data_IF_444895812454
#
_entry.id   IF_444895812454
#
_cell.length_a   1.000
_cell.length_b   1.000
_cell.length_c   1.000
_cell.angle_alpha   90.00
_cell.angle_beta   90.00
_cell.angle_gamma   90.00
#
_symmetry.space_group_name_H-M   'P 1'
#
loop_
_entity.id
_entity.type
_entity.pdbx_description
1 polymer ?
#
# COMPACT_ATOMS: atom_id res chain seq x y z
N UNK A 1 -34.30 42.74 17.98
CA UNK A 1 -33.58 42.12 17.88
C UNK A 1 -33.05 41.06 16.94
N UNK A 2 -32.33 41.06 16.35
CA UNK A 2 -31.86 40.31 15.34
C UNK A 2 -30.55 39.07 15.82
N UNK A 3 -31.25 37.46 15.84
CA UNK A 3 -30.03 36.84 16.26
C UNK A 3 -29.72 36.44 14.53
N UNK A 4 -28.32 37.08 14.81
CA UNK A 4 -27.91 36.95 13.51
C UNK A 4 -26.72 35.30 13.76
N UNK A 5 -27.19 34.52 12.72
CA UNK A 5 -26.77 32.83 12.79
C UNK A 5 -25.06 33.16 13.15
N UNK A 6 -24.68 32.34 13.93
CA UNK A 6 -23.08 31.74 13.52
C UNK A 6 -22.72 31.31 12.67
N UNK A 7 -22.09 32.31 11.70
CA UNK A 7 -21.62 31.26 10.35
C UNK A 7 -20.31 30.94 11.12
N UNK A 8 -20.33 29.32 11.37
CA UNK A 8 -19.40 28.35 11.15
C UNK A 8 -18.48 28.58 10.04
N UNK A 9 -17.38 30.13 10.59
CA UNK A 9 -16.60 30.55 10.09
C UNK A 9 -15.12 29.23 9.61
N UNK A 10 -15.00 28.55 8.84
CA UNK A 10 -13.72 27.48 8.99
C UNK A 10 -13.56 28.34 8.00
N UNK A 11 -11.88 29.49 8.43
CA UNK A 11 -11.55 29.78 7.36
C UNK A 11 -10.86 29.16 5.71
N UNK A 12 -11.13 29.78 5.13
CA UNK A 12 -11.07 29.19 3.63
C UNK A 12 -9.39 28.42 3.40
N UNK A 13 -8.38 28.94 4.12
CA UNK A 13 -7.42 28.44 3.67
C UNK A 13 -7.17 26.80 4.58
N UNK A 14 -7.84 26.74 5.68
CA UNK A 14 -8.04 25.57 6.34
C UNK A 14 -8.33 24.22 5.55
N UNK A 15 -9.80 24.75 4.79
CA UNK A 15 -10.69 23.70 4.25
C UNK A 15 -10.24 23.58 3.16
N UNK A 16 -8.82 24.75 2.10
CA UNK A 16 -8.40 24.09 0.93
C UNK A 16 -7.22 23.52 1.11
N UNK A 17 -6.59 23.27 2.64
CA UNK A 17 -5.36 22.66 2.76
C UNK A 17 -6.04 21.18 3.36
N UNK A 18 -7.30 20.89 3.61
CA UNK A 18 -7.87 19.63 4.24
C UNK A 18 -7.88 19.02 2.78
N UNK A 19 -8.81 19.85 1.69
CA UNK A 19 -9.16 19.13 0.24
C UNK A 19 -7.63 18.67 -0.16
N UNK A 20 -6.41 19.15 -0.28
CA UNK A 20 -5.46 18.94 -0.91
C UNK A 20 -4.89 17.53 -0.46
N UNK A 21 -4.65 17.52 1.27
CA UNK A 21 -4.24 16.85 1.86
C UNK A 21 -5.12 15.25 1.89
N UNK A 22 -6.39 15.37 1.40
CA UNK A 22 -7.75 14.13 1.18
C UNK A 22 -7.41 13.77 0.03
N UNK A 23 -7.25 14.39 -1.69
CA UNK A 23 -6.63 14.63 -2.50
C UNK A 23 -5.18 13.61 -2.66
N UNK A 24 -4.62 14.18 -2.24
CA UNK A 24 -3.11 13.33 -1.63
C UNK A 24 -3.25 12.07 -1.14
N UNK A 25 -3.76 11.73 -0.09
CA UNK A 25 -4.57 10.29 0.69
C UNK A 25 -4.83 9.75 -0.40
N UNK A 26 -5.91 9.93 -1.08
CA UNK A 26 -6.66 9.38 -2.52
C UNK A 26 -5.40 8.66 -3.48
N UNK A 27 -4.86 9.56 -3.91
CA UNK A 27 -3.84 9.29 -4.99
C UNK A 27 -2.95 8.26 -4.39
N UNK A 28 -2.32 8.44 -3.13
CA UNK A 28 -1.53 7.71 -2.83
C UNK A 28 -2.27 6.48 -2.42
N UNK A 29 -3.69 5.90 -1.81
CA UNK A 29 -4.63 4.89 -2.00
C UNK A 29 -4.68 4.12 -3.45
N UNK A 30 -4.34 4.88 -4.22
CA UNK A 30 -5.03 4.78 -5.80
C UNK A 30 -3.25 3.83 -6.67
N UNK A 31 -2.59 4.15 -5.92
CA UNK A 31 -1.52 4.09 -6.42
C UNK A 31 -1.11 3.01 -5.46
N UNK A 32 -1.31 2.99 -4.46
CA UNK A 32 -0.94 1.59 -3.66
C UNK A 32 -1.50 -0.09 -4.04
N UNK A 33 -2.75 0.71 -4.39
CA UNK A 33 -4.16 -0.60 -4.94
C UNK A 33 -3.31 -1.18 -6.34
N UNK A 34 -2.82 0.20 -7.00
CA UNK A 34 -2.29 -0.22 -8.58
C UNK A 34 -0.62 -1.18 -8.16
N UNK A 35 -0.12 -0.79 -7.52
CA UNK A 35 1.32 -1.63 -6.75
C UNK A 35 0.87 -3.28 -6.50
N UNK A 36 -0.04 -3.46 -5.77
CA UNK A 36 -0.53 -4.45 -5.13
C UNK A 36 -1.23 -5.63 -6.04
N UNK A 37 -2.06 -4.98 -6.93
CA UNK A 37 -2.62 -5.62 -8.25
C UNK A 37 -1.28 -6.42 -9.08
N UNK A 38 0.17 -5.28 -9.20
CA UNK A 38 1.17 -5.48 -9.94
C UNK A 38 2.20 -6.53 -9.46
N UNK A 39 2.18 -6.89 -7.63
CA UNK A 39 2.45 -8.03 -6.93
C UNK A 39 2.08 -8.87 -7.12
N UNK A 40 0.91 -8.78 -7.05
CA UNK A 40 0.03 -10.15 -7.13
C UNK A 40 0.25 -11.10 -8.46
N UNK A 41 -0.33 -9.74 -9.86
CA UNK A 41 0.58 -10.53 -11.27
C UNK A 41 1.83 -11.62 -11.07
N UNK A 42 2.78 -10.60 -10.64
CA UNK A 42 4.08 -11.17 -10.81
C UNK A 42 4.05 -12.75 -9.46
N UNK A 43 3.47 -12.47 -8.68
CA UNK A 43 3.52 -13.67 -7.69
C UNK A 43 3.08 -14.66 -8.31
N UNK A 44 1.88 -14.76 -9.00
CA UNK A 44 1.53 -15.66 -9.94
C UNK A 44 2.36 -16.14 -11.09
N UNK A 45 3.10 -15.41 -11.57
CA UNK A 45 3.63 -15.93 -12.75
C UNK A 45 5.21 -16.24 -12.25
N UNK A 46 5.65 -16.06 -10.87
CA UNK A 46 6.92 -16.73 -10.31
C UNK A 46 7.91 -15.37 -10.15
N UNK A 47 7.60 -14.54 -10.70
CA UNK A 47 8.30 -13.52 -10.58
C UNK A 47 8.49 -12.96 -9.29
N UNK A 48 9.98 -12.29 -9.22
CA UNK A 48 10.49 -11.15 -8.05
C UNK A 48 9.31 -10.22 -8.20
N UNK A 49 8.67 -9.50 -7.54
CA UNK A 49 8.47 -8.43 -7.07
C UNK A 49 9.08 -7.27 -6.42
N UNK A 50 10.42 -7.55 -6.06
CA UNK A 50 11.07 -6.68 -4.77
C UNK A 50 10.83 -4.95 -5.01
N UNK A 51 11.53 -4.65 -5.57
CA UNK A 51 11.04 -3.63 -6.35
C UNK A 51 9.72 -2.69 -5.91
N UNK A 52 8.72 -3.69 -6.38
CA UNK A 52 7.22 -3.05 -6.52
C UNK A 52 6.98 -3.29 -5.22
N UNK A 53 7.28 -4.12 -4.27
CA UNK A 53 7.05 -3.98 -2.54
C UNK A 53 7.86 -3.02 -2.05
N UNK A 54 8.89 -2.85 -2.67
CA UNK A 54 9.31 -1.18 -1.68
C UNK A 54 8.73 -0.18 -1.75
N UNK A 55 8.31 0.30 -3.24
CA UNK A 55 7.67 1.17 -3.39
C UNK A 55 6.11 1.19 -3.08
N UNK A 56 5.54 -0.06 -2.91
CA UNK A 56 4.23 0.12 -2.04
C UNK A 56 4.66 0.43 -0.31
N UNK A 57 5.41 0.04 0.15
CA UNK A 57 6.08 0.40 1.16
C UNK A 57 6.13 2.12 1.20
N UNK A 58 7.02 2.37 0.67
CA UNK A 58 7.15 4.21 0.83
C UNK A 58 5.80 4.71 0.44
N UNK A 59 4.61 3.87 -0.23
CA UNK A 59 2.87 4.50 -0.58
C UNK A 59 2.26 4.58 0.90
N UNK A 60 3.02 3.28 1.59
CA UNK A 60 2.16 2.82 2.35
C UNK A 60 2.53 3.78 3.93
N UNK A 61 4.35 3.69 4.09
CA UNK A 61 4.17 5.03 4.64
C UNK A 61 4.27 6.66 4.32
N UNK A 62 3.60 6.82 3.32
CA UNK A 62 3.21 8.31 3.22
C UNK A 62 1.84 7.94 3.41
N UNK A 63 0.89 7.66 3.35
CA UNK A 63 -0.09 7.56 3.32
C UNK A 63 -0.39 7.10 5.84
N UNK A 64 0.53 6.68 5.79
CA UNK A 64 0.40 6.61 7.60
C UNK A 64 0.46 7.81 8.01
N UNK A 65 1.69 8.68 7.24
CA UNK A 65 2.38 9.80 8.24
C UNK A 65 1.14 10.98 7.68
N UNK A 66 0.55 11.04 6.44
CA UNK A 66 -0.94 11.70 6.37
C UNK A 66 -1.51 11.21 7.29
N UNK A 67 -1.92 10.18 7.41
CA UNK A 67 -3.45 9.61 8.91
C UNK A 67 -2.53 9.88 10.09
N UNK A 68 -1.66 10.39 10.04
CA UNK A 68 -1.10 10.37 11.79
C UNK A 68 -1.77 11.13 12.34
N UNK A 69 -3.01 10.84 13.33
CA UNK A 69 -3.76 11.30 14.25
C UNK A 69 -5.02 12.53 13.75
N UNK A 70 -5.20 11.92 12.87
CA UNK A 70 -6.11 12.08 11.78
C UNK A 70 -7.17 11.12 11.31
N UNK A 71 -7.52 9.48 12.14
CA UNK A 71 -7.87 8.79 11.69
C UNK A 71 -9.21 9.03 11.93
N UNK A 72 -9.74 9.18 13.05
CA UNK A 72 -11.10 10.10 13.50
C UNK A 72 -11.78 10.92 12.74
N UNK A 73 -11.07 12.18 12.17
CA UNK A 73 -11.48 12.94 11.01
C UNK A 73 -11.23 12.52 9.91
N UNK A 74 -11.30 11.49 9.42
CA UNK A 74 -10.78 11.30 7.97
C UNK A 74 -12.61 10.67 7.29
N UNK A 75 -12.82 11.13 6.75
CA UNK A 75 -14.07 11.08 5.78
C UNK A 75 -14.45 9.32 6.10
N UNK A 76 -15.51 9.07 5.97
CA UNK A 76 -16.15 7.57 6.05
C UNK A 76 -16.11 6.81 4.96
N UNK A 77 -15.54 7.50 3.14
CA UNK A 77 -15.42 6.85 2.57
C UNK A 77 -13.93 6.39 2.11
N UNK A 78 -12.79 7.29 2.69
CA UNK A 78 -11.71 6.98 2.48
C UNK A 78 -11.09 6.09 3.27
N UNK A 79 -11.93 6.33 4.77
CA UNK A 79 -11.09 5.32 6.10
C UNK A 79 -11.83 3.75 5.46
N UNK A 80 -13.06 3.83 4.20
CA UNK A 80 -13.54 2.07 3.99
C UNK A 80 -12.62 2.00 2.17
N UNK A 81 -11.92 3.49 1.59
CA UNK A 81 -10.66 3.04 0.24
C UNK A 81 -9.85 2.74 1.29
N UNK A 82 -9.28 3.05 2.65
CA UNK A 82 -8.11 2.48 3.38
C UNK A 82 -8.54 1.05 3.51
N UNK A 83 -9.27 0.54 4.23
CA UNK A 83 -9.73 -0.72 5.04
C UNK A 83 -9.60 -1.52 3.49
N UNK A 84 -10.28 -1.43 2.55
CA UNK A 84 -10.08 -2.37 1.27
C UNK A 84 -8.94 -2.16 0.58
N UNK A 85 -8.02 -1.09 1.37
CA UNK A 85 -6.64 -1.33 0.41
C UNK A 85 -5.54 -2.77 1.44
N UNK A 86 -6.10 -2.28 2.80
CA UNK A 86 -5.29 -3.42 3.76
C UNK A 86 -5.95 -4.49 3.68
N UNK A 87 -7.18 -5.19 3.23
CA UNK A 87 -8.07 -6.05 2.73
C UNK A 87 -7.21 -6.91 1.57
N UNK A 88 -6.73 -5.91 0.35
CA UNK A 88 -5.55 -6.23 -0.87
C UNK A 88 -4.87 -6.71 -0.54
N UNK A 89 -4.04 -5.89 0.35
CA UNK A 89 -2.36 -6.74 1.44
C UNK A 89 -2.47 -7.62 1.30
N UNK A 90 -3.21 -7.50 2.50
CA UNK A 90 -3.15 -9.31 3.09
C UNK A 90 -3.73 -10.61 2.16
N UNK A 91 -4.57 -9.87 0.95
CA UNK A 91 -4.65 -11.35 -0.13
C UNK A 91 -3.63 -11.82 -0.83
N UNK A 92 -3.14 -10.47 -1.61
CA UNK A 92 -1.44 -10.66 -2.01
C UNK A 92 -0.75 -11.24 -1.15
N UNK A 93 -0.71 -10.95 0.25
CA UNK A 93 0.79 -11.45 1.11
C UNK A 93 0.38 -13.57 0.83
N UNK A 94 -0.80 -13.52 1.02
CA UNK A 94 -1.26 -15.40 1.34
C UNK A 94 -1.25 -15.49 0.22
N UNK A 95 -0.96 -14.83 -1.18
CA UNK A 95 -0.87 -15.64 -2.51
C UNK A 95 0.20 -15.98 -2.56
N UNK A 96 1.70 -15.29 -1.80
CA UNK A 96 2.72 -15.19 -2.29
C UNK A 96 3.50 -16.23 -1.19
N UNK A 97 2.25 -16.03 0.00
CA UNK A 97 2.56 -17.40 1.24
C UNK A 97 2.36 -18.72 0.13
N UNK A 98 1.23 -18.87 -0.22
CA UNK A 98 0.62 -20.05 -0.81
C UNK A 98 1.45 -20.47 -1.81
N UNK A 99 2.10 -19.58 -2.44
CA UNK A 99 3.23 -19.82 -4.06
C UNK A 99 4.83 -20.26 -3.08
N UNK A 100 4.84 -19.78 -1.96
CA UNK A 100 5.98 -20.05 -1.42
C UNK A 100 5.99 -21.46 -0.67
N UNK A 101 4.90 -21.73 -0.26
CA UNK A 101 4.26 -23.63 0.34
C UNK A 101 4.60 -24.43 -0.38
N UNK A 102 4.22 -23.83 -2.14
CA UNK A 102 3.93 -24.67 -3.18
C UNK A 102 5.15 -24.66 -3.91
N UNK A 103 6.18 -23.64 -3.93
CA UNK A 103 7.00 -23.90 -4.44
C UNK A 103 8.66 -23.98 -4.09
N UNK A 104 8.64 -23.96 -2.63
CA UNK A 104 9.48 -23.52 -1.48
C UNK A 104 10.18 -24.53 -1.95
N UNK A 105 9.90 -26.13 -1.33
CA UNK A 105 11.12 -27.58 -1.82
C UNK A 105 11.57 -26.98 -2.97
N UNK A 106 11.16 -26.61 -4.27
CA UNK A 106 12.17 -26.59 -5.59
C UNK A 106 12.95 -25.50 -5.33
N UNK A 107 12.50 -24.29 -4.91
CA UNK A 107 13.09 -23.08 -4.70
C UNK A 107 14.19 -23.10 -4.32
N UNK A 108 14.11 -23.59 -2.91
CA UNK A 108 15.16 -24.45 -1.59
C UNK A 108 16.40 -25.28 -2.71
N UNK A 109 16.05 -26.00 -3.93
CA UNK A 109 16.52 -26.78 -4.14
C UNK A 109 17.17 -26.24 -5.57
N UNK A 110 16.86 -25.52 -6.13
CA UNK A 110 17.18 -25.10 -7.46
C UNK A 110 17.39 -23.32 -7.54
N UNK A 111 17.48 -22.75 -6.58
CA UNK A 111 17.67 -21.34 -6.65
C UNK A 111 19.08 -21.19 -5.56
N UNK A 112 18.56 -21.87 -4.34
CA UNK A 112 19.99 -22.22 -3.54
C UNK A 112 21.20 -22.94 -4.56
N UNK A 113 21.14 -24.06 -5.27
CA UNK A 113 22.21 -23.85 -5.85
C UNK A 113 22.83 -22.92 -6.88
N UNK A 114 21.96 -22.27 -7.92
CA UNK A 114 22.03 -21.29 -8.59
C UNK A 114 22.96 -20.06 -7.56
N UNK A 115 22.43 -20.03 -6.76
CA UNK A 115 22.97 -18.77 -5.61
C UNK A 115 24.45 -19.23 -5.30
N UNK A 116 24.41 -20.70 -4.65
CA UNK A 116 25.62 -21.07 -4.42
C UNK A 116 26.52 -21.13 -6.01
N UNK A 117 26.43 -21.59 -6.93
CA UNK A 117 26.75 -21.29 -7.80
C UNK A 117 27.56 -20.15 -8.72
N UNK A 118 26.62 -18.83 -7.87
CA UNK A 118 27.08 -17.67 -8.73
C UNK A 118 27.76 -16.97 -7.32
N UNK A 119 27.89 -17.15 -6.66
CA UNK A 119 28.67 -16.86 -4.78
C UNK A 119 29.84 -17.12 -4.70
N UNK A 120 29.82 -18.40 -5.36
CA UNK A 120 31.05 -19.60 -4.89
C UNK A 120 32.13 -19.52 -6.29
N UNK A 121 31.28 -19.57 -7.82
CA UNK A 121 32.27 -19.59 -8.92
C UNK A 121 32.32 -21.13 -9.14
N UNK A 122 31.79 -22.18 -8.70
CA UNK A 122 31.74 -23.47 -8.99
C UNK A 122 31.31 -23.70 -10.01
N UNK A 123 31.76 -24.04 -11.09
CA UNK A 123 31.38 -24.61 -12.47
C UNK A 123 30.78 -26.25 -12.81
#
# INVERSE_FOLDING_TARGET
>A
MIRARLFLFVPLPLALWAILVLQEMRATVAGAAKLIAEIGVRFKSGDSALELIRRLETELATLFRLSAGKVHDLPDDLRTEIAQLLARVQATVAIGDDWLARTGPELATQHVRLRLKRAYGVR
#
